data_IF_322126394414
#
_entry.id   IF_322126394414
#
_cell.length_a   1.000
_cell.length_b   1.000
_cell.length_c   1.000
_cell.angle_alpha   90.00
_cell.angle_beta   90.00
_cell.angle_gamma   90.00
#
_symmetry.space_group_name_H-M   'P 1'
#
loop_
_entity.id
_entity.type
_entity.pdbx_description
1 polymer ?
#
# COMPACT_ATOMS: atom_id res chain seq x y z
N UNK A 1 10.13 16.91 7.42
CA UNK A 1 9.09 16.61 6.10
C UNK A 1 10.34 16.67 4.55
N UNK A 2 11.29 17.63 4.55
CA UNK A 2 11.67 17.69 3.32
C UNK A 2 12.85 16.73 3.23
N UNK A 3 14.05 16.43 4.56
CA UNK A 3 14.77 15.06 4.16
C UNK A 3 13.83 13.95 3.97
N UNK A 4 12.75 13.68 4.93
CA UNK A 4 12.33 12.69 4.71
C UNK A 4 11.50 12.42 2.71
N UNK A 5 10.66 13.38 2.07
CA UNK A 5 10.65 13.41 1.04
C UNK A 5 12.06 13.41 -0.21
N UNK A 6 13.28 13.90 0.03
CA UNK A 6 14.23 13.84 -0.40
C UNK A 6 14.90 12.83 -0.39
N UNK A 7 14.90 11.84 0.78
CA UNK A 7 15.18 10.37 0.76
C UNK A 7 14.29 9.45 -0.15
N UNK A 8 13.09 9.65 0.02
CA UNK A 8 11.97 8.99 -0.62
C UNK A 8 12.08 9.21 -2.48
N UNK A 9 12.15 10.26 -2.45
CA UNK A 9 13.00 10.32 -4.19
C UNK A 9 14.26 9.99 -5.04
N UNK A 10 15.11 9.80 -3.53
CA UNK A 10 16.11 9.05 -3.94
C UNK A 10 16.30 7.69 -4.06
N UNK A 11 15.33 6.73 -2.93
CA UNK A 11 14.86 6.03 -2.88
C UNK A 11 14.16 5.41 -4.34
N UNK A 12 13.02 6.05 -4.67
CA UNK A 12 11.91 5.90 -5.51
C UNK A 12 12.19 6.50 -7.24
N UNK A 13 13.03 7.61 -7.36
CA UNK A 13 13.53 8.07 -8.00
C UNK A 13 14.05 7.68 -9.90
N UNK A 14 14.37 5.95 -9.66
CA UNK A 14 15.10 5.07 -10.32
C UNK A 14 14.66 3.29 -10.21
N UNK A 15 14.31 2.89 -11.20
CA UNK A 15 14.12 1.89 -11.36
C UNK A 15 15.21 0.73 -12.14
N UNK A 16 15.55 -0.28 -11.87
CA UNK A 16 16.39 -1.29 -12.38
C UNK A 16 15.61 -2.37 -12.91
N UNK A 17 16.04 -2.38 -14.68
CA UNK A 17 15.71 -3.63 -15.60
C UNK A 17 16.82 -4.38 -15.10
N UNK A 18 15.83 -6.03 -14.89
CA UNK A 18 17.03 -6.32 -14.91
C UNK A 18 17.95 -7.16 -14.22
N UNK A 19 18.79 -7.96 -14.12
CA UNK A 19 19.99 -8.62 -13.52
C UNK A 19 20.99 -7.51 -13.20
N UNK A 20 21.00 -6.67 -11.63
CA UNK A 20 22.22 -5.90 -11.23
C UNK A 20 23.33 -6.25 -11.91
N UNK A 21 23.80 -6.04 -13.42
CA UNK A 21 25.12 -5.81 -13.61
C UNK A 21 25.12 -4.85 -15.25
N UNK A 22 25.56 -3.45 -14.64
CA UNK A 22 25.91 -2.73 -15.72
C UNK A 22 24.85 -2.24 -16.71
N UNK A 23 23.77 -1.38 -16.07
CA UNK A 23 22.86 -0.92 -16.76
C UNK A 23 22.47 0.74 -16.07
N UNK A 24 22.64 1.78 -16.97
CA UNK A 24 22.24 3.22 -16.27
C UNK A 24 21.08 3.45 -15.71
N UNK A 25 20.72 3.96 -14.61
CA UNK A 25 19.44 3.67 -14.12
C UNK A 25 18.46 4.68 -14.82
N UNK A 26 17.60 4.15 -14.90
CA UNK A 26 16.43 5.14 -16.20
C UNK A 26 15.62 5.63 -15.01
N UNK A 27 15.30 6.82 -15.60
CA UNK A 27 13.92 7.52 -13.96
C UNK A 27 12.71 7.21 -14.41
N UNK A 28 11.89 6.55 -13.21
CA UNK A 28 10.35 5.69 -12.65
C UNK A 28 9.49 7.12 -13.95
N UNK A 29 9.61 8.16 -13.66
CA UNK A 29 8.94 9.08 -14.47
C UNK A 29 9.15 8.95 -16.01
N UNK A 30 9.97 8.30 -16.68
CA UNK A 30 10.35 8.45 -18.01
C UNK A 30 9.86 7.39 -18.62
N UNK A 31 9.60 6.18 -17.94
CA UNK A 31 8.91 4.94 -18.05
C UNK A 31 7.91 4.19 -17.79
N UNK A 32 7.35 5.31 -16.72
CA UNK A 32 5.94 5.16 -15.85
C UNK A 32 5.26 5.49 -16.68
N UNK A 33 3.90 4.49 -17.26
CA UNK A 33 2.67 4.13 -18.01
C UNK A 33 2.02 3.76 -17.06
N UNK A 34 0.87 4.18 -16.86
CA UNK A 34 -0.82 4.66 -16.02
C UNK A 34 -1.27 2.97 -16.29
N UNK A 35 -1.02 2.62 -14.76
CA UNK A 35 -1.82 1.09 -14.78
C UNK A 35 -3.41 1.52 -14.68
N UNK A 36 -4.19 0.46 -15.79
CA UNK A 36 -5.54 0.39 -15.31
C UNK A 36 -6.07 -0.03 -14.25
N UNK A 37 -6.22 0.47 -13.47
CA UNK A 37 -7.41 0.29 -12.34
C UNK A 37 -8.74 0.42 -12.00
N UNK A 38 -9.43 -0.70 -11.39
CA UNK A 38 -10.92 -0.78 -11.22
C UNK A 38 -11.22 -1.13 -10.21
N UNK A 39 -12.25 -0.65 -9.52
CA UNK A 39 -12.73 -1.08 -8.15
C UNK A 39 -13.40 -2.33 -8.76
N UNK A 40 -12.91 -2.98 -6.97
CA UNK A 40 -13.61 -4.75 -6.66
C UNK A 40 -14.33 -4.54 -5.77
N UNK A 41 -15.11 -5.26 -5.73
CA UNK A 41 -16.18 -5.80 -5.03
C UNK A 41 -15.58 -6.55 -3.86
N UNK A 42 -16.10 -5.40 -2.46
CA UNK A 42 -15.53 -6.41 -0.90
C UNK A 42 -15.44 -7.25 -0.52
N UNK A 43 -16.95 -8.08 -1.18
CA UNK A 43 -16.79 -9.59 -1.48
C UNK A 43 -15.76 -10.42 -1.77
N UNK A 44 -15.29 -9.81 -2.82
CA UNK A 44 -14.04 -10.01 -3.71
C UNK A 44 -12.49 -10.19 -2.88
N UNK A 45 -12.67 -9.84 -1.60
CA UNK A 45 -11.49 -10.43 -0.80
C UNK A 45 -11.47 -11.93 -0.61
N UNK A 46 -12.73 -12.92 -0.36
CA UNK A 46 -12.82 -14.05 -0.13
C UNK A 46 -12.25 -14.95 -1.86
N UNK A 47 -12.54 -14.22 -2.72
CA UNK A 47 -12.07 -14.89 -3.85
C UNK A 47 -11.27 -15.47 -4.89
N UNK A 48 -10.80 -17.03 -4.33
CA UNK A 48 -9.95 -16.99 -4.51
C UNK A 48 -9.46 -17.80 -6.12
N UNK A 49 -8.32 -18.20 -6.24
CA UNK A 49 -7.41 -18.49 -7.60
C UNK A 49 -7.21 -17.29 -8.92
N UNK A 50 -6.06 -16.87 -8.91
CA UNK A 50 -5.65 -16.38 -10.26
C UNK A 50 -5.83 -16.45 -11.42
N UNK A 51 -6.54 -17.99 -11.66
CA UNK A 51 -6.90 -18.44 -12.89
C UNK A 51 -8.23 -18.03 -12.94
N UNK A 52 -8.96 -18.14 -12.24
CA UNK A 52 -10.64 -17.34 -12.16
C UNK A 52 -10.07 -15.72 -12.93
N UNK A 53 -9.60 -15.43 -11.95
CA UNK A 53 -9.35 -13.72 -12.58
C UNK A 53 -9.18 -13.39 -13.68
N UNK A 54 -8.12 -14.29 -14.33
CA UNK A 54 -7.81 -14.29 -15.48
C UNK A 54 -8.66 -14.66 -16.45
N UNK A 55 -9.90 -15.78 -16.03
CA UNK A 55 -11.03 -15.93 -16.87
C UNK A 55 -11.52 -14.96 -16.97
N UNK A 56 -12.13 -14.18 -15.94
CA UNK A 56 -13.05 -12.79 -15.34
C UNK A 56 -13.06 -11.62 -16.23
N UNK A 57 -11.53 -11.13 -16.61
CA UNK A 57 -10.91 -10.27 -17.00
C UNK A 57 -10.86 -10.65 -18.23
N UNK A 58 -10.89 -11.64 -18.90
CA UNK A 58 -11.34 -11.76 -20.21
C UNK A 58 -12.99 -12.37 -21.11
N UNK A 59 -13.42 -12.26 -19.51
CA UNK A 59 -14.91 -12.06 -20.38
C UNK A 59 -15.41 -10.86 -19.80
N UNK A 60 -16.85 -10.34 -21.02
CA UNK A 60 -16.83 -9.14 -21.23
C UNK A 60 -18.23 -9.37 -19.58
N UNK A 61 -18.21 -8.31 -18.89
CA UNK A 61 -18.71 -7.80 -17.67
C UNK A 61 -20.30 -7.47 -18.06
N UNK A 62 -20.85 -8.27 -16.85
CA UNK A 62 -22.39 -7.70 -16.99
C UNK A 62 -22.79 -6.44 -16.87
N UNK A 63 -21.68 -5.76 -16.21
CA UNK A 63 -21.59 -3.91 -16.01
C UNK A 63 -20.55 -3.89 -16.38
N UNK A 64 -20.41 -2.00 -16.48
CA UNK A 64 -19.34 -1.25 -16.75
C UNK A 64 -18.30 -1.36 -15.58
N UNK A 65 -16.97 -2.22 -15.72
CA UNK A 65 -16.22 -1.58 -14.98
C UNK A 65 -16.32 -0.36 -14.17
N UNK A 66 -16.09 0.24 -12.97
CA UNK A 66 -15.81 1.17 -12.72
C UNK A 66 -14.32 1.63 -12.62
N UNK A 67 -13.49 2.62 -13.59
CA UNK A 67 -12.34 2.61 -13.44
C UNK A 67 -12.00 4.17 -12.33
N UNK A 68 -10.79 3.66 -11.46
CA UNK A 68 -10.63 4.09 -10.09
C UNK A 68 -8.86 5.32 -11.04
N UNK A 69 -9.14 6.14 -10.82
CA UNK A 69 -7.73 6.68 -11.05
C UNK A 69 -7.25 7.01 -9.32
N UNK A 70 -6.02 7.24 -9.02
CA UNK A 70 -5.03 7.39 -8.45
C UNK A 70 -5.22 8.06 -7.37
N UNK A 71 -5.85 8.88 -7.65
CA UNK A 71 -5.95 10.39 -6.83
C UNK A 71 -7.52 10.02 -6.19
N UNK A 72 -7.61 9.28 -6.76
CA UNK A 72 -9.34 9.19 -6.12
C UNK A 72 -9.34 7.71 -4.96
N UNK A 73 -8.12 7.11 -5.08
CA UNK A 73 -8.54 5.66 -4.25
C UNK A 73 -8.91 6.18 -2.83
N UNK A 74 -9.07 7.88 -2.25
CA UNK A 74 -9.03 7.08 -0.61
C UNK A 74 -10.70 8.22 -0.30
N UNK A 75 -10.91 8.80 -1.37
CA UNK A 75 -12.04 9.55 -1.65
C UNK A 75 -13.30 8.49 -1.54
N UNK A 76 -13.84 9.08 -0.85
CA UNK A 76 -15.60 8.54 -0.56
C UNK A 76 -16.07 7.93 -1.79
N UNK A 77 -16.68 6.78 -1.75
CA UNK A 77 -17.24 6.43 -3.15
C UNK A 77 -18.70 7.09 -3.17
N UNK A 78 -19.37 7.10 -4.32
CA UNK A 78 -20.43 8.41 -4.68
C UNK A 78 -21.81 7.78 -3.49
N UNK A 79 -21.88 8.20 -2.76
CA UNK A 79 -22.72 7.53 -1.88
C UNK A 79 -22.69 7.46 -0.14
N UNK A 80 -21.14 7.46 0.15
CA UNK A 80 -20.47 7.46 0.88
C UNK A 80 -20.53 9.02 1.68
N UNK A 81 -20.69 9.01 3.50
CA UNK A 81 -20.13 10.51 4.12
C UNK A 81 -18.78 10.23 4.09
N UNK A 82 -18.08 8.92 4.95
CA UNK A 82 -17.12 9.07 5.17
C UNK A 82 -15.84 8.55 4.10
N UNK A 83 -14.32 9.64 4.34
CA UNK A 83 -13.55 9.14 3.71
C UNK A 83 -12.61 7.33 4.19
N UNK A 84 -12.68 7.11 2.76
CA UNK A 84 -11.92 5.44 2.49
C UNK A 84 -10.45 5.29 3.86
N UNK A 85 -10.67 4.75 5.01
CA UNK A 85 -9.45 4.64 5.98
C UNK A 85 -8.49 3.18 4.61
N UNK A 86 -8.82 1.74 4.29
CA UNK A 86 -8.22 1.09 3.99
C UNK A 86 -8.56 0.69 2.57
N UNK A 87 -7.44 0.96 1.61
CA UNK A 87 -7.20 0.48 0.37
C UNK A 87 -6.53 -0.97 0.35
N UNK A 88 -7.12 -2.20 -0.77
CA UNK A 88 -6.58 -2.97 -0.92
C UNK A 88 -6.31 -3.49 -2.21
N UNK A 89 -5.14 -3.57 -3.10
CA UNK A 89 -4.91 -3.11 -4.68
C UNK A 89 -4.86 -5.04 -4.70
N UNK A 90 -5.36 -5.58 -5.50
CA UNK A 90 -5.50 -7.46 -6.14
C UNK A 90 -4.55 -6.66 -7.61
N UNK A 91 -3.92 -7.97 -7.78
CA UNK A 91 -3.66 -8.36 -8.98
C UNK A 91 -2.52 -9.47 -9.56
N UNK A 92 -2.28 -9.88 -10.56
CA UNK A 92 -1.47 -11.36 -10.85
C UNK A 92 -0.05 -10.55 -10.32
N UNK A 93 0.89 -11.78 -10.22
CA UNK A 93 2.49 -11.41 -10.07
C UNK A 93 2.99 -10.27 -11.59
N UNK A 94 3.90 -9.40 -10.96
CA UNK A 94 4.58 -8.71 -12.32
C UNK A 94 3.70 -7.57 -13.02
N UNK A 95 2.59 -8.04 -12.52
CA UNK A 95 1.79 -6.48 -13.00
C UNK A 95 1.28 -5.05 -12.68
N UNK A 96 2.71 -4.74 -11.75
CA UNK A 96 3.03 -3.80 -11.81
C UNK A 96 2.26 -2.74 -10.04
N UNK A 97 1.68 -3.44 -9.49
CA UNK A 97 1.80 -3.01 -8.08
C UNK A 97 2.34 -2.43 -7.42
N UNK A 98 4.31 -2.92 -7.25
CA UNK A 98 5.02 -2.44 -6.24
C UNK A 98 5.49 -1.02 -7.35
N UNK A 99 5.30 -1.23 -8.52
CA UNK A 99 6.35 -0.03 -9.46
C UNK A 99 5.04 1.66 -8.89
N UNK A 100 3.20 0.92 -8.99
CA UNK A 100 1.97 1.79 -8.80
C UNK A 100 2.70 2.64 -7.15
N UNK A 101 2.64 1.87 -6.23
CA UNK A 101 3.22 2.62 -4.82
C UNK A 101 4.56 2.71 -4.53
N UNK A 102 5.35 2.93 -5.23
CA UNK A 102 6.73 2.89 -5.68
C UNK A 102 6.24 5.04 -6.61
N UNK A 103 5.53 4.69 -7.16
CA UNK A 103 5.43 5.99 -8.52
C UNK A 103 4.80 6.86 -7.28
N UNK A 104 3.71 6.63 -6.25
CA UNK A 104 2.68 7.43 -5.68
C UNK A 104 3.45 8.12 -5.29
N UNK A 105 4.69 7.53 -3.88
CA UNK A 105 5.46 8.07 -2.87
C UNK A 105 6.50 8.88 -3.92
N UNK A 106 6.81 8.71 -5.02
CA UNK A 106 7.18 9.63 -5.80
C UNK A 106 6.71 10.55 -6.15
N UNK A 107 5.92 10.59 -6.20
CA UNK A 107 4.99 12.13 -6.79
C UNK A 107 4.68 12.90 -5.62
N UNK A 108 4.02 12.17 -4.45
CA UNK A 108 4.21 12.39 -3.07
C UNK A 108 5.21 13.24 -2.95
N UNK A 109 6.54 12.75 -2.58
CA UNK A 109 7.91 13.18 -2.58
C UNK A 109 7.94 14.35 -3.70
N UNK A 110 7.29 14.71 -4.75
CA UNK A 110 8.20 15.84 -5.67
C UNK A 110 6.57 16.76 -5.58
N UNK A 111 6.14 16.54 -4.42
CA UNK A 111 5.21 17.58 -4.21
C UNK A 111 4.20 17.60 -5.49
N UNK A 112 3.85 16.83 -6.69
CA UNK A 112 3.38 16.86 -7.13
C UNK A 112 1.34 16.46 -7.48
N UNK A 113 1.24 15.27 -6.25
CA UNK A 113 0.11 14.95 -5.97
C UNK A 113 -0.45 14.59 -4.36
N UNK A 114 -1.44 14.64 -3.61
CA UNK A 114 -1.69 13.82 -2.58
C UNK A 114 -1.30 14.85 -1.75
N UNK A 115 -1.23 15.91 -1.53
CA UNK A 115 -0.85 16.99 -0.63
C UNK A 115 -1.62 17.37 0.50
N UNK A 116 -2.81 16.58 0.64
CA UNK A 116 -3.53 16.31 1.42
C UNK A 116 -3.17 15.63 2.92
N UNK A 117 -1.95 14.61 2.22
CA UNK A 117 -1.27 14.01 2.78
C UNK A 117 0.12 14.22 3.55
N UNK A 118 0.44 14.52 5.36
CA UNK A 118 1.90 15.01 5.15
C UNK A 118 3.03 14.38 5.39
N UNK A 119 2.62 13.04 5.97
CA UNK A 119 3.54 11.60 5.67
C UNK A 119 3.35 10.36 5.69
N UNK A 120 3.96 10.00 4.59
CA UNK A 120 3.68 8.91 3.35
C UNK A 120 4.82 8.08 3.98
N UNK A 121 4.56 6.83 4.59
CA UNK A 121 5.38 5.66 5.13
C UNK A 121 5.37 4.70 4.18
N UNK A 122 6.04 4.19 3.46
CA UNK A 122 6.04 2.97 2.63
C UNK A 122 6.88 1.75 3.00
N UNK A 123 6.39 0.80 3.93
CA UNK A 123 7.06 -0.77 3.99
C UNK A 123 6.52 -1.89 2.98
N UNK A 124 7.92 -2.71 2.94
CA UNK A 124 7.12 -3.87 2.52
C UNK A 124 7.39 -4.72 3.31
N UNK A 125 6.27 -6.45 2.86
CA UNK A 125 6.25 -6.90 4.06
C UNK A 125 7.57 -7.87 3.87
N UNK A 126 8.46 -7.71 2.75
CA UNK A 126 9.74 -8.55 2.76
C UNK A 126 10.71 -7.99 3.99
N UNK A 127 10.84 -6.48 3.93
CA UNK A 127 11.47 -5.67 5.03
C UNK A 127 10.92 -6.07 6.52
N UNK A 128 9.56 -6.04 6.60
CA UNK A 128 9.07 -6.35 7.90
C UNK A 128 9.08 -7.80 8.16
N UNK A 129 9.53 -8.82 7.15
CA UNK A 129 9.59 -9.83 7.80
C UNK A 129 10.91 -10.22 8.77
N UNK A 130 12.34 -9.46 8.25
CA UNK A 130 13.39 -9.35 9.07
C UNK A 130 13.34 -8.51 10.21
N UNK A 131 12.37 -8.17 10.36
CA UNK A 131 11.87 -7.53 12.40
C UNK A 131 11.23 -8.46 12.88
N UNK A 132 10.61 -9.34 12.26
CA UNK A 132 9.36 -10.28 12.77
C UNK A 132 9.84 -10.85 14.47
N UNK A 133 11.34 -11.04 14.53
CA UNK A 133 11.07 -11.72 16.47
C UNK A 133 11.38 -10.33 17.27
N UNK A 134 11.66 -8.98 16.48
CA UNK A 134 11.85 -7.77 17.26
C UNK A 134 10.42 -7.33 17.79
N UNK A 135 10.35 -6.69 19.00
CA UNK A 135 9.56 -5.88 19.41
C UNK A 135 9.69 -4.03 19.19
N UNK A 136 8.16 -3.68 18.35
CA UNK A 136 8.79 -2.24 18.35
C UNK A 136 7.18 -1.87 18.87
N UNK A 137 7.44 -0.06 18.96
CA UNK A 137 6.39 0.78 19.00
C UNK A 137 5.66 1.06 17.59
N UNK A 138 4.90 1.46 17.28
CA UNK A 138 4.63 2.35 15.64
C UNK A 138 5.57 3.31 15.82
N UNK A 139 5.75 4.21 16.53
CA UNK A 139 6.94 5.04 16.64
C UNK A 139 8.10 5.04 16.04
N UNK A 140 8.99 3.67 17.20
CA UNK A 140 9.90 3.19 16.87
C UNK A 140 10.07 2.29 15.74
N UNK A 141 8.91 1.92 15.00
CA UNK A 141 8.85 1.32 13.58
C UNK A 141 9.23 1.89 12.75
N UNK A 142 8.28 3.16 13.24
CA UNK A 142 8.81 4.24 12.00
C UNK A 142 10.21 4.83 11.67
N UNK A 143 10.74 5.23 13.38
CA UNK A 143 11.99 5.64 13.48
C UNK A 143 12.78 4.68 12.81
N UNK A 144 12.65 3.69 12.47
CA UNK A 144 13.49 1.92 12.29
C UNK A 144 13.86 2.36 10.80
N UNK A 145 12.75 2.81 9.79
CA UNK A 145 13.18 2.67 8.95
C UNK A 145 12.96 4.21 8.10
N UNK A 146 12.73 4.96 9.06
CA UNK A 146 12.51 6.87 8.67
C UNK A 146 13.67 7.73 9.38
N UNK A 147 14.76 7.51 9.55
CA UNK A 147 15.57 7.83 10.68
C UNK A 147 15.48 9.41 10.94
N UNK A 148 15.08 10.06 9.54
CA UNK A 148 15.18 11.69 9.87
C UNK A 148 13.78 11.92 10.37
N UNK A 149 12.88 10.77 10.35
CA UNK A 149 11.80 11.34 11.33
C UNK A 149 11.95 11.48 12.45
N UNK A 150 13.33 10.26 13.01
CA UNK A 150 13.58 10.32 14.77
C UNK A 150 14.73 11.40 14.76
N UNK A 151 14.93 12.11 13.94
CA UNK A 151 16.02 13.32 14.23
C UNK A 151 15.41 14.45 14.28
N UNK A 152 14.10 14.54 13.52
CA UNK A 152 13.23 15.70 13.05
C UNK A 152 12.37 15.33 14.62
N UNK A 153 12.93 14.79 15.53
CA UNK A 153 11.88 14.55 16.83
C UNK A 153 10.12 14.36 16.84
N UNK A 154 10.01 13.85 15.41
CA UNK A 154 8.47 13.31 15.34
C UNK A 154 7.92 12.06 15.81
N UNK A 155 7.13 12.14 16.73
CA UNK A 155 7.07 11.13 17.48
C UNK A 155 5.04 11.01 17.31
N UNK A 156 4.61 12.33 17.36
CA UNK A 156 3.33 11.93 17.73
C UNK A 156 2.07 11.78 16.11
N UNK A 157 2.23 11.15 15.55
CA UNK A 157 1.60 10.69 14.53
C UNK A 157 0.33 10.90 14.13
N UNK A 158 -0.57 10.60 15.59
CA UNK A 158 -1.85 11.44 15.48
C UNK A 158 -2.25 12.24 15.58
N UNK A 159 -0.95 13.56 15.06
CA UNK A 159 -1.46 14.89 14.90
C UNK A 159 -1.57 14.83 13.25
N UNK A 160 -1.16 13.99 12.47
CA UNK A 160 -0.73 14.02 10.99
C UNK A 160 -1.98 13.16 10.49
N UNK A 161 -1.93 13.78 8.79
CA UNK A 161 -2.85 12.86 8.35
C UNK A 161 -1.27 12.09 7.38
N UNK A 162 -1.06 10.64 8.22
CA UNK A 162 -0.63 9.74 7.63
C UNK A 162 -1.12 8.59 6.71
N UNK A 163 -0.33 8.30 5.64
CA UNK A 163 -0.38 7.07 4.61
C UNK A 163 0.39 6.11 4.95
N UNK A 164 -0.20 5.09 5.34
CA UNK A 164 0.98 4.04 5.66
C UNK A 164 0.74 2.62 4.35
N UNK A 165 1.71 2.50 3.99
CA UNK A 165 1.62 1.39 2.20
C UNK A 165 2.04 0.21 2.97
N UNK A 166 1.76 -0.96 2.48
CA UNK A 166 2.03 -2.01 2.78
C UNK A 166 2.06 -3.03 1.55
N UNK A 167 3.41 -3.19 1.03
CA UNK A 167 3.51 -3.63 -0.27
C UNK A 167 3.56 -4.75 0.05
N UNK A 168 3.12 -5.85 -0.93
CA UNK A 168 3.51 -7.48 -1.08
C UNK A 168 3.13 -8.25 -0.04
N UNK A 169 1.43 -7.91 0.67
CA UNK A 169 0.77 -9.03 1.57
C UNK A 169 0.86 -10.19 1.18
N UNK A 170 1.07 -11.17 -0.10
CA UNK A 170 1.46 -12.06 -0.49
C UNK A 170 2.74 -12.79 0.37
N UNK A 171 3.99 -11.64 0.62
CA UNK A 171 5.08 -12.36 1.34
C UNK A 171 4.86 -12.39 2.73
N UNK A 172 3.62 -11.93 3.11
CA UNK A 172 3.66 -11.63 5.06
C UNK A 172 3.87 -12.89 5.39
N UNK A 173 4.90 -13.44 6.53
CA UNK A 173 5.17 -14.34 7.12
C UNK A 173 4.13 -13.80 8.89
N UNK A 174 4.05 -13.48 9.10
CA UNK A 174 3.18 -12.65 10.21
C UNK A 174 2.50 -13.58 10.12
N UNK A 175 1.81 -13.95 11.44
CA UNK A 175 0.48 -14.89 11.89
C UNK A 175 -0.75 -13.98 11.19
N UNK A 176 -0.97 -12.92 11.63
CA UNK A 176 -1.44 -11.91 11.81
C UNK A 176 -3.41 -12.03 12.00
N UNK A 177 -2.94 -12.26 13.34
CA UNK A 177 -4.08 -12.46 14.29
C UNK A 177 -4.84 -11.85 14.88
N UNK A 178 -5.93 -11.59 13.61
CA UNK A 178 -7.27 -10.61 14.37
C UNK A 178 -7.71 -10.38 15.18
N UNK A 179 -7.74 -11.94 15.24
CA UNK A 179 -9.09 -12.17 16.74
C UNK A 179 -8.02 -12.29 18.19
N UNK A 180 -7.43 -12.68 18.69
CA UNK A 180 -6.80 -13.15 19.62
C UNK A 180 -5.60 -12.10 20.06
N UNK A 181 -4.85 -11.46 19.14
CA UNK A 181 -3.81 -10.61 19.53
C UNK A 181 -4.67 -9.10 20.50
N UNK A 182 -3.63 -8.92 21.54
CA UNK A 182 -4.37 -8.00 22.23
C UNK A 182 -4.84 -6.59 21.30
N UNK A 183 -5.08 -5.69 22.53
CA UNK A 183 -5.71 -4.76 21.77
C UNK A 183 -5.08 -3.15 21.88
N UNK A 184 -4.39 -3.04 20.91
CA UNK A 184 -2.98 -1.61 20.95
C UNK A 184 -3.71 -0.43 20.56
N UNK A 185 -3.26 0.82 21.21
CA UNK A 185 -4.02 2.05 20.95
C UNK A 185 -3.07 3.26 21.07
N UNK A 186 -2.01 3.08 22.19
CA UNK A 186 -0.82 3.98 21.89
C UNK A 186 0.65 3.62 20.88
N UNK A 187 0.61 4.51 20.27
CA UNK A 187 1.76 4.28 19.22
C UNK A 187 3.53 4.29 20.05
N UNK A 188 2.98 4.55 21.20
CA UNK A 188 4.53 4.65 21.65
C UNK A 188 4.62 3.35 22.67
N UNK A 189 3.66 2.69 22.95
CA UNK A 189 3.93 1.15 23.49
C UNK A 189 4.36 0.29 22.46
N UNK A 190 4.70 -0.85 23.17
CA UNK A 190 6.07 -1.86 22.19
C UNK A 190 5.40 -3.12 22.53
N UNK A 191 5.19 -3.67 21.48
CA UNK A 191 4.73 -4.98 21.23
C UNK A 191 4.82 -5.68 19.80
N UNK A 192 4.97 -7.12 19.10
CA UNK A 192 5.05 -7.51 18.58
C UNK A 192 4.43 -7.04 16.93
N UNK A 193 5.37 -6.93 15.85
CA UNK A 193 4.65 -6.48 14.52
C UNK A 193 3.59 -7.07 14.04
N UNK A 194 3.01 -8.82 14.94
CA UNK A 194 1.82 -8.76 14.62
C UNK A 194 1.05 -8.16 15.37
N UNK A 195 0.97 -7.84 16.44
CA UNK A 195 -0.11 -7.14 17.44
C UNK A 195 0.05 -5.54 16.74
N UNK A 196 1.09 -4.92 15.92
CA UNK A 196 0.96 -3.65 15.30
C UNK A 196 0.16 -4.07 14.19
N UNK A 197 0.58 -4.82 13.30
CA UNK A 197 -0.47 -4.36 11.95
C UNK A 197 -1.76 -4.64 12.60
N UNK A 198 -2.21 -5.47 12.77
CA UNK A 198 -3.28 -6.08 13.21
C UNK A 198 -4.25 -5.14 13.56
N UNK A 199 -3.55 -4.56 14.66
CA UNK A 199 -4.32 -3.17 15.33
C UNK A 199 -4.23 -2.30 14.04
N UNK A 200 -3.43 -1.80 13.96
CA UNK A 200 -3.01 -0.63 12.36
C UNK A 200 -4.14 -0.90 11.49
N UNK A 201 -4.49 -2.06 10.93
CA UNK A 201 -5.80 -2.24 9.93
C UNK A 201 -6.89 -2.60 10.29
N UNK A 202 -7.05 -3.19 11.92
CA UNK A 202 -8.28 -2.86 11.91
C UNK A 202 -8.83 -1.41 12.76
N UNK A 203 -7.88 -0.17 12.85
CA UNK A 203 -8.03 1.05 12.98
C UNK A 203 -8.45 1.33 14.50
N UNK A 204 -7.44 0.18 15.27
CA UNK A 204 -7.66 0.20 16.58
C UNK A 204 -6.18 0.91 16.95
N UNK A 205 -5.21 0.77 15.98
CA UNK A 205 -3.92 1.83 16.60
C UNK A 205 -3.48 2.77 15.38
N UNK A 206 -3.77 4.05 15.64
CA UNK A 206 -3.26 5.54 15.04
C UNK A 206 -5.06 5.35 13.92
N UNK A 207 -5.99 5.79 13.84
CA UNK A 207 -7.20 5.65 13.58
C UNK A 207 -7.38 6.47 12.86
N UNK A 208 -6.49 7.54 12.70
CA UNK A 208 -6.50 8.57 11.62
C UNK A 208 -6.14 8.29 9.94
N UNK A 209 -5.14 7.30 10.21
CA UNK A 209 -3.80 7.07 9.03
C UNK A 209 -4.85 6.84 7.70
N UNK A 210 -3.99 6.59 6.66
CA UNK A 210 -5.18 5.75 5.52
C UNK A 210 -3.54 4.71 5.39
N UNK A 211 -4.59 3.51 4.81
CA UNK A 211 -3.67 2.32 4.67
C UNK A 211 -3.56 1.66 3.08
N UNK A 212 -3.01 2.00 3.05
CA UNK A 212 -2.87 0.95 0.95
C UNK A 212 -1.99 -0.07 1.29
N UNK A 213 -2.74 -1.23 1.07
CA UNK A 213 -2.24 -2.93 1.05
C UNK A 213 -2.25 -3.32 -0.14
N UNK A 214 -0.99 -3.80 -0.78
CA UNK A 214 -0.81 -4.02 -2.06
C UNK A 214 -0.97 -5.99 -1.84
N UNK A 215 -1.63 -6.73 -2.33
CA UNK A 215 -1.31 -7.93 -2.75
C UNK A 215 -1.64 -9.06 -4.34
N UNK A 216 -1.20 -10.18 -4.07
CA UNK A 216 -2.03 -11.53 -4.74
C UNK A 216 -3.31 -11.44 -4.63
N UNK A 217 -4.11 -11.78 -5.47
CA UNK A 217 -5.44 -12.49 -5.64
C UNK A 217 -5.63 -13.47 -4.20
N UNK A 218 -4.17 -14.46 -3.68
CA UNK A 218 -4.73 -15.60 -3.15
C UNK A 218 -4.16 -15.21 -1.88
N UNK A 219 -3.42 -14.38 -1.60
CA UNK A 219 -3.77 -13.66 0.00
C UNK A 219 -4.21 -12.70 0.44
N UNK A 220 -5.02 -12.09 -0.56
CA UNK A 220 -5.82 -11.04 0.02
C UNK A 220 -6.83 -11.50 1.36
N UNK A 221 -7.24 -12.81 1.43
CA UNK A 221 -8.42 -13.43 2.51
C UNK A 221 -7.05 -13.56 4.10
N UNK A 222 -6.06 -13.18 3.87
CA UNK A 222 -5.30 -12.87 5.29
C UNK A 222 -5.61 -11.69 5.75
N UNK A 223 -6.25 -10.78 5.05
CA UNK A 223 -7.33 -9.35 6.12
C UNK A 223 -8.22 -9.70 6.08
N UNK A 224 -8.91 -9.66 7.28
CA UNK A 224 -10.88 -9.86 6.97
C UNK A 224 -11.69 -8.45 6.19
N UNK A 225 -12.39 -8.74 5.66
CA UNK A 225 -13.01 -7.71 4.52
C UNK A 225 -13.59 -6.77 5.50
N UNK A 226 -13.90 -6.97 7.00
CA UNK A 226 -14.22 -5.55 7.50
C UNK A 226 -13.55 -4.52 8.02
N UNK A 227 -12.16 -4.70 7.83
CA UNK A 227 -11.28 -4.06 7.46
C UNK A 227 -10.39 -3.34 6.85
N UNK A 228 -11.21 -3.62 5.55
CA UNK A 228 -10.92 -3.26 4.33
C UNK A 228 -12.34 -2.20 3.79
N UNK A 229 -11.99 -0.57 3.49
CA UNK A 229 -13.16 0.35 2.53
C UNK A 229 -12.78 -0.08 1.46
N UNK A 230 -12.31 -0.12 0.82
CA UNK A 230 -11.99 -0.49 -0.44
C UNK A 230 -11.61 -1.57 -1.24
N UNK A 231 -11.74 -2.40 -1.93
CA UNK A 231 -10.79 -3.15 -3.05
C UNK A 231 -10.53 -2.54 -3.92
N UNK A 232 -9.21 -2.68 -5.08
CA UNK A 232 -9.45 -2.34 -6.39
C UNK A 232 -8.59 -3.31 -6.68
N UNK A 233 -8.26 -3.73 -8.21
CA UNK A 233 -7.40 -4.39 -8.97
C UNK A 233 -6.56 -3.81 -10.65
N UNK A 234 -5.68 -4.52 -10.24
CA UNK A 234 -4.11 -3.39 -11.38
C UNK A 234 -4.52 -4.83 -12.35
N UNK A 235 -5.22 -4.45 -13.81
CA UNK A 235 -5.39 -4.77 -14.57
C UNK A 235 -3.97 -4.59 -15.92
N UNK A 236 -3.24 -3.91 -15.16
CA UNK A 236 -2.28 -3.75 -16.22
C UNK A 236 -2.57 -2.65 -17.18
N UNK A 237 -1.34 -2.56 -18.78
CA UNK A 237 -1.96 -2.00 -19.94
C UNK A 237 -3.43 -2.12 -20.16
N UNK A 238 -3.60 -1.03 -21.06
CA UNK A 238 -5.13 -1.18 -21.70
C UNK A 238 -4.18 -1.07 -23.10
N UNK A 239 -5.29 -1.97 -23.99
CA UNK A 239 -4.56 -2.21 -25.13
C UNK A 239 -3.97 -1.06 -25.74
N UNK A 240 -4.09 0.33 -26.15
CA UNK A 240 -3.49 1.32 -26.65
C UNK A 240 -2.22 1.36 -26.02
N UNK A 241 -2.10 1.44 -24.32
CA UNK A 241 -0.59 0.95 -23.99
C UNK A 241 0.20 0.19 -24.58
N UNK A 242 -0.17 -0.72 -24.59
CA UNK A 242 0.54 -1.72 -25.10
C UNK A 242 1.34 -1.77 -26.28
N UNK A 243 0.88 -0.82 -27.14
CA UNK A 243 1.33 -0.63 -28.26
C UNK A 243 2.44 0.60 -28.08
N UNK A 244 2.56 1.33 -27.20
CA UNK A 244 3.40 2.22 -26.94
C UNK A 244 5.02 1.66 -26.40
#
# INVERSE_FOLDING_TARGET
>A
QRELKSNLKKKFQCVFEGIAKAGNPTLLNEIYTELYITEGGTAEVNEEHEVRQIETASRRPARPEKTIRLEDLFKASAGGEEPIRTVMTKGVAGIGKTVLTQKFTLNWAEDKDHQDIQFTFPFTFRELNVLREKKFSLVGLVHHFFSETKAAGICRFEKFQVMIIFDGLDECRLPLDFHSNEILTDVTESSSLDVLLTNLIRGKLLPSARLWITTRPAAANQIPPECVGMVTEVRGFTDPQKEE
#
